data_IF_071674687855
#
_entry.id   IF_071674687855
#
_cell.length_a   1.000
_cell.length_b   1.000
_cell.length_c   1.000
_cell.angle_alpha   90.00
_cell.angle_beta   90.00
_cell.angle_gamma   90.00
#
_symmetry.space_group_name_H-M   'P 1'
#
loop_
_entity.id
_entity.type
_entity.pdbx_description
1 polymer ?
#
# COMPACT_ATOMS: atom_id res chain seq x y z
N UNK A 1 16.90 13.09 3.08
CA UNK A 1 16.84 14.28 3.36
C UNK A 1 17.79 14.52 2.30
N UNK A 2 19.47 14.15 2.61
CA UNK A 2 20.71 14.25 1.63
C UNK A 2 20.88 13.38 0.57
N UNK A 3 20.44 12.26 0.87
CA UNK A 3 20.23 10.78 -0.29
C UNK A 3 19.27 10.67 -1.35
N UNK A 4 17.95 12.13 -0.92
CA UNK A 4 17.28 12.21 -1.94
C UNK A 4 17.40 13.75 -3.13
N UNK A 5 18.22 14.61 -1.76
CA UNK A 5 18.92 15.83 -2.86
C UNK A 5 19.80 15.23 -4.23
N UNK A 6 20.60 14.37 -3.51
CA UNK A 6 21.96 13.91 -3.85
C UNK A 6 20.95 12.81 -5.65
N UNK A 7 20.11 12.07 -5.32
CA UNK A 7 19.65 11.72 -6.39
C UNK A 7 18.54 12.26 -7.10
N UNK A 8 18.17 13.33 -6.58
CA UNK A 8 17.49 14.06 -7.99
C UNK A 8 18.66 15.30 -8.30
N UNK A 9 19.50 15.66 -8.29
CA UNK A 9 20.29 16.03 -8.65
C UNK A 9 20.75 15.20 -9.91
N UNK A 10 21.13 14.08 -9.84
CA UNK A 10 21.38 13.22 -10.13
C UNK A 10 21.03 12.90 -11.95
N UNK A 11 19.99 12.79 -11.51
CA UNK A 11 18.77 11.94 -12.23
C UNK A 11 18.46 13.62 -12.90
N UNK A 12 18.74 15.05 -12.40
CA UNK A 12 18.58 15.92 -13.96
C UNK A 12 19.48 16.29 -14.79
N UNK A 13 21.26 15.61 -13.80
CA UNK A 13 22.01 15.92 -14.53
C UNK A 13 21.78 14.71 -15.98
N UNK A 14 21.36 13.57 -15.38
CA UNK A 14 21.22 12.77 -16.39
C UNK A 14 20.24 12.92 -17.69
N UNK A 15 19.09 13.21 -16.81
CA UNK A 15 18.00 13.73 -18.37
C UNK A 15 18.82 14.94 -19.23
N UNK A 16 19.40 16.03 -18.49
CA UNK A 16 20.67 16.52 -19.46
C UNK A 16 21.15 15.99 -20.34
N UNK A 17 21.78 15.19 -20.35
CA UNK A 17 22.90 14.42 -20.98
C UNK A 17 22.26 13.47 -21.99
N UNK A 18 21.37 13.24 -21.86
CA UNK A 18 20.32 12.29 -22.90
C UNK A 18 19.89 12.72 -24.18
N UNK A 19 19.65 11.98 -25.15
CA UNK A 19 19.35 12.44 -26.46
C UNK A 19 18.10 12.65 -26.59
N UNK A 20 17.78 13.40 -26.95
CA UNK A 20 15.75 13.80 -27.08
C UNK A 20 15.33 12.71 -27.42
N UNK A 21 15.75 11.68 -28.20
CA UNK A 21 15.01 10.49 -29.55
C UNK A 21 14.57 9.45 -28.06
N UNK A 22 15.84 9.45 -26.86
CA UNK A 22 15.90 8.30 -25.82
C UNK A 22 15.00 9.40 -24.65
N UNK A 23 14.62 10.15 -24.42
CA UNK A 23 13.91 11.14 -24.04
C UNK A 23 12.17 10.89 -24.01
N UNK A 24 12.02 10.86 -25.57
CA UNK A 24 10.30 11.04 -26.13
C UNK A 24 10.43 9.68 -25.83
N UNK A 25 11.11 8.22 -26.17
CA UNK A 25 10.85 6.96 -25.31
C UNK A 25 10.13 6.89 -24.21
N UNK A 26 10.54 8.17 -23.52
CA UNK A 26 10.44 7.66 -22.47
C UNK A 26 9.59 9.02 -21.74
N UNK A 27 8.34 8.47 -21.69
CA UNK A 27 7.47 9.53 -21.40
C UNK A 27 7.71 10.52 -20.09
N UNK A 28 7.52 11.89 -20.83
CA UNK A 28 7.69 12.61 -19.34
C UNK A 28 7.57 12.25 -18.12
N UNK A 29 5.88 12.19 -18.07
CA UNK A 29 5.38 11.47 -16.72
C UNK A 29 5.70 10.23 -16.14
N UNK A 30 6.50 9.51 -16.75
CA UNK A 30 7.02 8.43 -16.38
C UNK A 30 8.42 8.47 -15.34
N UNK A 31 9.05 9.95 -16.26
CA UNK A 31 10.51 10.38 -15.14
C UNK A 31 10.20 11.26 -13.85
N UNK A 32 8.72 11.96 -14.09
CA UNK A 32 8.10 12.65 -12.74
C UNK A 32 7.59 11.93 -11.81
N UNK A 33 6.64 10.39 -12.82
CA UNK A 33 6.40 9.53 -11.15
C UNK A 33 7.91 9.47 -10.57
N UNK A 34 8.95 8.27 -10.92
CA UNK A 34 10.12 7.97 -11.08
C UNK A 34 10.96 8.95 -9.59
N UNK A 35 10.88 10.02 -10.36
CA UNK A 35 11.57 10.89 -8.98
C UNK A 35 10.30 11.14 -8.10
N UNK A 36 8.95 11.40 -8.03
CA UNK A 36 7.79 11.67 -7.20
C UNK A 36 8.08 10.79 -5.96
N UNK A 37 7.51 9.00 -6.66
CA UNK A 37 7.20 7.96 -6.12
C UNK A 37 8.65 7.39 -5.63
N UNK A 38 9.07 7.21 -6.41
CA UNK A 38 10.35 5.88 -6.14
C UNK A 38 11.64 6.72 -5.46
N UNK A 39 12.04 7.92 -5.35
CA UNK A 39 12.67 8.72 -4.66
C UNK A 39 12.04 8.77 -2.78
N UNK A 40 11.03 9.03 -2.76
CA UNK A 40 10.67 8.72 -1.92
C UNK A 40 10.68 7.31 -1.20
N UNK A 41 10.59 6.44 -2.01
CA UNK A 41 10.56 4.95 -1.35
C UNK A 41 12.14 4.53 -1.32
N UNK A 42 12.98 5.29 -1.66
CA UNK A 42 14.05 4.59 -1.71
C UNK A 42 14.60 5.38 -0.25
N UNK A 43 14.56 6.53 -0.15
CA UNK A 43 14.86 7.41 1.07
C UNK A 43 14.52 6.84 2.39
N UNK A 44 13.34 5.76 2.08
CA UNK A 44 12.96 4.82 3.36
C UNK A 44 13.90 3.90 3.71
N UNK A 45 14.19 3.40 2.29
CA UNK A 45 14.87 1.97 2.59
C UNK A 45 16.27 2.42 3.55
N UNK A 46 16.80 2.66 3.50
CA UNK A 46 18.18 2.61 4.77
C UNK A 46 18.17 2.48 5.98
N UNK A 47 16.78 3.27 6.51
CA UNK A 47 16.69 3.36 7.93
C UNK A 47 15.16 1.85 8.06
N UNK A 48 14.72 1.65 7.29
CA UNK A 48 13.78 0.26 7.50
C UNK A 48 15.33 -0.96 7.48
N UNK A 49 16.15 -1.13 6.39
CA UNK A 49 17.46 -1.78 7.00
C UNK A 49 18.18 -1.83 7.89
N UNK A 50 18.33 -0.28 8.71
CA UNK A 50 18.87 -0.28 9.78
C UNK A 50 17.78 -1.19 11.28
N UNK A 51 16.80 -0.57 11.06
CA UNK A 51 15.84 -1.45 11.94
C UNK A 51 16.16 -2.94 11.58
N UNK A 52 16.09 -3.52 10.74
CA UNK A 52 15.82 -4.92 10.58
C UNK A 52 17.48 -5.35 11.44
N UNK A 53 18.64 -4.97 10.80
CA UNK A 53 19.96 -5.31 11.63
C UNK A 53 19.80 -4.78 13.12
N UNK A 54 19.08 -3.76 13.45
CA UNK A 54 19.02 -3.97 14.98
C UNK A 54 18.07 -4.84 15.35
N UNK A 55 17.15 -4.95 14.79
CA UNK A 55 15.89 -6.10 15.41
C UNK A 55 17.14 -7.56 15.64
N UNK A 56 17.72 -7.83 14.34
CA UNK A 56 18.48 -9.30 14.80
C UNK A 56 19.65 -9.17 16.09
N UNK A 57 19.97 -8.23 16.75
CA UNK A 57 20.46 -7.89 17.53
C UNK A 57 19.69 -7.97 18.88
N UNK A 58 18.40 -6.97 19.00
CA UNK A 58 17.78 -6.62 20.31
C UNK A 58 17.30 -8.55 20.72
N UNK A 59 16.75 -8.94 19.44
CA UNK A 59 15.20 -10.19 19.73
C UNK A 59 16.87 -11.29 20.60
N UNK A 60 18.11 -11.27 20.58
CA UNK A 60 18.76 -12.56 20.95
C UNK A 60 19.54 -11.89 22.34
N UNK A 61 19.35 -10.76 22.14
CA UNK A 61 20.30 -9.77 23.65
C UNK A 61 18.69 -9.66 24.51
N UNK A 62 17.80 -9.32 23.91
CA UNK A 62 16.48 -9.87 25.22
C UNK A 62 15.82 -11.23 25.84
N UNK A 63 16.48 -12.16 25.00
CA UNK A 63 16.19 -13.86 24.98
C UNK A 63 16.91 -13.88 26.31
N UNK A 64 18.48 -13.91 25.70
CA UNK A 64 19.47 -14.03 26.74
C UNK A 64 19.51 -13.62 28.11
N UNK A 65 18.71 -12.29 28.19
CA UNK A 65 18.75 -11.34 29.31
C UNK A 65 17.72 -11.85 30.37
N UNK A 66 16.37 -12.06 29.77
CA UNK A 66 15.34 -12.95 30.14
C UNK A 66 15.41 -14.25 30.63
N UNK A 67 16.44 -15.20 30.07
CA UNK A 67 16.63 -16.19 30.36
C UNK A 67 17.69 -16.05 31.90
N UNK A 68 18.40 -15.05 31.79
CA UNK A 68 19.36 -15.08 32.89
C UNK A 68 18.65 -14.25 34.18
N UNK A 69 17.42 -13.17 34.06
CA UNK A 69 17.00 -13.50 35.19
C UNK A 69 16.05 -13.71 35.66
N UNK A 70 15.31 -14.86 35.31
CA UNK A 70 13.96 -15.29 35.32
C UNK A 70 13.99 -16.59 34.89
N UNK A 71 15.02 -17.33 34.54
CA UNK A 71 15.50 -18.51 34.79
C UNK A 71 14.32 -19.57 33.63
N UNK A 72 13.78 -20.74 33.68
CA UNK A 72 13.48 -21.71 32.89
C UNK A 72 11.98 -21.17 32.80
N UNK A 73 11.37 -20.38 33.50
CA UNK A 73 9.89 -19.87 33.58
C UNK A 73 9.37 -19.00 32.23
N UNK A 74 10.45 -17.96 31.79
CA UNK A 74 10.68 -17.18 30.69
C UNK A 74 10.19 -17.78 29.61
N UNK A 75 10.56 -19.34 29.22
CA UNK A 75 10.20 -20.16 28.11
C UNK A 75 8.55 -19.94 27.40
N UNK A 76 7.92 -20.13 28.35
CA UNK A 76 6.14 -20.19 28.11
C UNK A 76 5.72 -18.50 27.74
N UNK A 77 6.58 -17.31 28.44
CA UNK A 77 5.87 -15.89 27.98
C UNK A 77 6.50 -16.18 26.74
N UNK A 78 7.90 -16.72 26.25
CA UNK A 78 8.40 -16.45 24.56
C UNK A 78 7.29 -17.14 23.94
N UNK A 79 6.72 -18.46 24.09
CA UNK A 79 6.22 -19.33 23.22
C UNK A 79 4.58 -18.46 23.22
N UNK A 80 4.10 -17.71 24.37
CA UNK A 80 3.22 -16.90 24.23
C UNK A 80 2.90 -15.90 23.33
N UNK A 81 4.18 -15.10 23.22
CA UNK A 81 4.31 -13.97 22.15
C UNK A 81 4.56 -14.34 21.09
N UNK A 82 5.31 -15.52 20.59
CA UNK A 82 4.96 -16.26 19.80
C UNK A 82 3.84 -16.66 18.97
N UNK A 83 3.02 -17.39 19.75
CA UNK A 83 1.95 -17.43 19.04
C UNK A 83 0.60 -16.20 19.19
N UNK A 84 0.90 -15.15 19.67
CA UNK A 84 0.49 -14.12 19.81
C UNK A 84 0.48 -13.38 18.38
N UNK A 85 2.19 -13.17 18.18
CA UNK A 85 2.72 -12.69 16.93
C UNK A 85 2.33 -13.72 15.54
N UNK A 86 2.54 -14.93 15.23
CA UNK A 86 1.96 -15.64 14.30
C UNK A 86 0.00 -15.13 13.75
N UNK A 87 -0.78 -14.88 14.97
CA UNK A 87 -2.31 -14.91 15.13
C UNK A 87 -2.13 -13.65 14.64
N UNK A 88 -1.54 -12.34 14.87
CA UNK A 88 -1.56 -11.43 14.32
C UNK A 88 -1.01 -10.85 13.07
N UNK A 89 0.25 -12.12 12.59
CA UNK A 89 0.30 -11.76 11.04
C UNK A 89 -0.82 -12.45 10.21
N UNK A 90 -1.63 -13.63 10.51
CA UNK A 90 -2.46 -14.00 9.67
C UNK A 90 -3.55 -13.25 9.62
N UNK A 91 -4.46 -12.34 10.72
CA UNK A 91 -5.03 -11.03 10.81
C UNK A 91 -4.69 -10.12 9.77
N UNK A 92 -3.40 -9.86 10.02
CA UNK A 92 -2.91 -8.67 9.21
C UNK A 92 -2.29 -9.57 7.76
N UNK A 93 -2.70 -9.94 7.30
CA UNK A 93 -2.46 -10.72 5.54
C UNK A 93 -3.85 -10.89 5.28
N UNK A 94 -4.72 -11.24 6.32
CA UNK A 94 -6.09 -11.13 5.94
C UNK A 94 -6.59 -9.66 5.46
N UNK A 95 -6.44 -8.99 6.41
CA UNK A 95 -7.00 -7.39 6.14
C UNK A 95 -5.72 -6.85 5.14
N UNK A 96 -4.78 -7.22 4.59
CA UNK A 96 -4.02 -6.79 3.68
C UNK A 96 -4.82 -7.26 1.79
N UNK A 97 -5.54 -8.41 2.18
CA UNK A 97 -6.02 -8.57 1.00
C UNK A 97 -7.24 -7.94 0.70
N UNK A 98 -8.22 -7.87 1.80
CA UNK A 98 -9.35 -7.04 1.54
C UNK A 98 -9.29 -5.40 1.49
N UNK A 99 -8.10 -4.90 1.99
CA UNK A 99 -7.89 -3.60 1.49
C UNK A 99 -7.27 -3.47 -0.02
N UNK A 100 -6.69 -4.98 -0.28
CA UNK A 100 -6.62 -4.76 -2.27
C UNK A 100 -7.70 -5.07 -3.14
N UNK A 101 -9.12 -5.95 -2.40
CA UNK A 101 -10.19 -5.50 -3.28
C UNK A 101 -10.94 -4.38 -2.85
N UNK A 102 -10.93 -3.87 -2.15
CA UNK A 102 -11.58 -2.35 -1.52
C UNK A 102 -10.70 -1.44 -2.83
N UNK A 103 -9.27 -1.41 -2.79
CA UNK A 103 -8.52 -0.68 -3.47
C UNK A 103 -8.96 -0.32 -5.78
N UNK A 104 -8.97 -2.32 -5.93
CA UNK A 104 -9.68 -2.53 -7.01
C UNK A 104 -11.10 -2.57 -7.68
N UNK A 105 -11.93 -2.24 -6.39
CA UNK A 105 -13.10 -1.41 -6.42
C UNK A 105 -13.22 -0.12 -6.58
N UNK A 106 -12.47 0.46 -5.81
CA UNK A 106 -12.44 2.27 -6.06
C UNK A 106 -11.28 2.79 -6.95
N UNK A 107 -11.09 1.88 -7.81
CA UNK A 107 -9.55 1.95 -8.87
C UNK A 107 -10.81 1.84 -10.14
N UNK A 108 -11.88 0.97 -10.14
CA UNK A 108 -12.80 0.80 -11.02
C UNK A 108 -13.88 2.03 -10.95
N UNK A 109 -14.28 2.40 -9.93
CA UNK A 109 -15.08 3.35 -10.04
C UNK A 109 -14.18 5.23 -10.35
N UNK A 110 -13.43 5.08 -10.23
CA UNK A 110 -12.66 6.12 -10.46
C UNK A 110 -12.24 6.37 -12.06
N UNK A 111 -12.02 4.44 -12.91
CA UNK A 111 -11.86 5.11 -14.48
C UNK A 111 -13.43 5.19 -14.77
N UNK A 112 -13.99 4.82 -14.18
CA UNK A 112 -15.71 5.40 -15.17
C UNK A 112 -16.11 6.86 -14.76
N UNK A 113 -15.80 7.19 -13.74
CA UNK A 113 -16.00 8.66 -13.77
C UNK A 113 -15.05 9.21 -14.30
N UNK A 114 -14.02 9.01 -14.70
CA UNK A 114 -13.07 9.57 -15.89
C UNK A 114 -13.36 9.61 -17.16
N UNK A 115 -14.04 8.22 -17.41
CA UNK A 115 -15.03 7.76 -18.78
C UNK A 115 -16.09 8.70 -19.44
N UNK A 116 -16.76 9.10 -17.99
CA UNK A 116 -18.00 9.81 -18.38
C UNK A 116 -17.49 11.37 -18.37
N UNK A 117 -16.50 11.62 -17.65
CA UNK A 117 -16.10 13.58 -17.93
C UNK A 117 -15.48 13.98 -19.19
N UNK A 118 -14.68 12.67 -19.64
CA UNK A 118 -14.10 12.75 -21.33
C UNK A 118 -14.92 12.44 -21.81
N UNK A 119 -16.53 11.53 -21.95
CA UNK A 119 -17.30 11.75 -22.78
C UNK A 119 -18.70 12.46 -22.72
N UNK A 120 -18.87 13.44 -22.02
CA UNK A 120 -19.75 14.01 -21.27
C UNK A 120 -20.77 14.61 -22.36
N UNK A 121 -20.06 15.24 -23.38
CA UNK A 121 -20.83 16.07 -24.75
C UNK A 121 -21.37 14.92 -25.29
N UNK A 122 -21.27 13.53 -25.33
CA UNK A 122 -22.22 12.49 -26.09
C UNK A 122 -23.17 12.17 -24.90
N UNK A 123 -22.74 11.91 -24.08
CA UNK A 123 -24.15 11.68 -22.91
C UNK A 123 -25.01 12.66 -22.83
N UNK A 124 -24.48 13.64 -22.89
CA UNK A 124 -25.75 15.34 -23.00
C UNK A 124 -26.43 15.03 -24.29
N UNK A 125 -25.91 14.76 -25.50
CA UNK A 125 -26.31 14.83 -26.75
C UNK A 125 -27.42 13.58 -27.30
N UNK A 126 -27.56 12.64 -26.28
CA UNK A 126 -27.76 11.73 -26.67
C UNK A 126 -28.99 11.11 -25.31
N UNK A 127 -29.19 12.11 -24.35
CA UNK A 127 -29.97 11.65 -23.26
C UNK A 127 -29.24 10.28 -22.13
N UNK A 128 -28.04 9.57 -22.35
CA UNK A 128 -27.85 8.66 -21.80
C UNK A 128 -27.62 8.96 -20.03
N UNK A 129 -27.81 10.11 -19.79
CA UNK A 129 -27.63 10.58 -18.02
C UNK A 129 -28.20 9.84 -16.89
N UNK A 130 -29.37 8.76 -16.81
CA UNK A 130 -29.89 7.84 -16.44
C UNK A 130 -29.20 6.71 -16.50
N UNK A 131 -28.68 6.23 -17.59
CA UNK A 131 -28.23 4.82 -17.58
C UNK A 131 -26.94 4.75 -16.94
N UNK A 132 -26.20 5.67 -17.31
CA UNK A 132 -24.83 6.34 -16.60
C UNK A 132 -24.87 6.04 -14.82
N UNK A 133 -25.92 7.05 -14.91
CA UNK A 133 -26.78 7.25 -13.51
C UNK A 133 -26.31 5.71 -12.69
N UNK A 134 -27.45 4.81 -13.07
CA UNK A 134 -27.54 3.58 -12.97
C UNK A 134 -26.24 2.62 -12.58
N UNK A 135 -25.58 2.66 -13.31
CA UNK A 135 -24.09 1.96 -13.38
C UNK A 135 -23.00 2.71 -12.56
N UNK A 136 -23.27 3.86 -12.29
CA UNK A 136 -22.29 4.26 -10.88
C UNK A 136 -23.18 4.12 -9.93
N UNK A 137 -24.11 4.26 -10.00
CA UNK A 137 -25.05 3.96 -8.37
C UNK A 137 -25.07 2.21 -8.19
N UNK A 138 -24.84 1.59 -9.55
CA UNK A 138 -24.22 0.14 -9.21
C UNK A 138 -23.29 -0.60 -8.29
N UNK A 139 -21.89 0.09 -8.92
CA UNK A 139 -20.85 -0.09 -8.75
C UNK A 139 -20.73 0.43 -7.13
N UNK A 140 -21.63 1.73 -6.65
CA UNK A 140 -21.39 2.29 -5.07
C UNK A 140 -21.75 1.34 -4.39
N UNK A 141 -23.22 0.65 -4.82
CA UNK A 141 -23.92 -0.45 -3.91
C UNK A 141 -22.96 -1.74 -4.13
N UNK A 142 -21.84 -2.12 -5.07
CA UNK A 142 -21.04 -3.24 -4.82
C UNK A 142 -19.97 -2.64 -3.54
N UNK A 143 -19.06 -1.64 -3.45
CA UNK A 143 -18.58 -0.98 -3.12
C UNK A 143 -19.02 -1.35 -1.23
N UNK A 144 -20.43 -0.61 -0.87
CA UNK A 144 -20.95 -0.46 0.21
C UNK A 144 -21.15 -1.88 0.97
N UNK A 145 -21.67 -2.98 -0.02
CA UNK A 145 -21.86 -4.21 0.17
C UNK A 145 -20.75 -5.15 0.55
N UNK A 146 -19.43 -5.01 -0.19
CA UNK A 146 -18.09 -5.41 0.44
C UNK A 146 -17.83 -4.85 1.44
N UNK A 147 -17.70 -3.50 1.79
CA UNK A 147 -17.80 -2.69 2.88
C UNK A 147 -18.05 -3.02 4.14
N UNK A 148 -19.72 -3.61 3.89
CA UNK A 148 -20.44 -4.41 4.96
C UNK A 148 -20.86 -5.38 5.35
N UNK A 149 -20.06 -6.14 4.51
CA UNK A 149 -19.80 -7.80 4.61
C UNK A 149 -18.33 -7.92 5.46
N UNK A 150 -17.49 -6.94 5.62
CA UNK A 150 -16.29 -6.80 6.00
C UNK A 150 -16.93 -6.56 7.73
N UNK A 151 -17.56 -5.36 7.96
CA UNK A 151 -17.71 -5.33 9.46
C UNK A 151 -18.20 -6.24 10.25
N UNK A 152 -18.75 -6.80 9.20
CA UNK A 152 -20.00 -8.43 9.65
C UNK A 152 -18.71 -10.10 10.23
N UNK A 153 -17.95 -9.76 9.50
CA UNK A 153 -17.05 -10.79 9.50
C UNK A 153 -15.82 -10.28 10.29
N UNK A 154 -15.42 -9.39 10.34
CA UNK A 154 -14.23 -8.44 11.39
C UNK A 154 -15.27 -9.03 13.09
N UNK A 155 -16.46 -8.61 13.22
CA UNK A 155 -17.12 -9.02 14.40
C UNK A 155 -17.03 -10.43 14.95
N UNK A 156 -17.34 -10.98 13.88
CA UNK A 156 -17.33 -12.72 13.82
C UNK A 156 -16.40 -13.22 14.12
N UNK A 157 -15.22 -12.47 13.69
CA UNK A 157 -13.66 -13.62 14.52
C UNK A 157 -13.27 -12.78 15.77
N UNK A 158 -13.88 -11.23 15.87
CA UNK A 158 -13.08 -11.19 17.52
C UNK A 158 -14.04 -11.24 18.59
N UNK A 159 -15.12 -12.35 18.52
CA UNK A 159 -16.06 -13.09 19.43
C UNK A 159 -15.64 -14.34 19.56
N UNK A 160 -15.06 -14.85 18.76
CA UNK A 160 -14.36 -15.98 19.04
C UNK A 160 -12.78 -16.18 19.57
#
# INVERSE_FOLDING_TARGET
MKLRSALQGMIYLKITLISQHTLQEATTGHVIDLISNDLQRIESVPLKLTYIMALLVDIPLIVCLMVYMIGWQALTGVLFLLTATAFMLTVSSFCGKIRRQIAELSDRRIALMDEVVTGIRLIKTHAWEDIYREKVKELRRKENMESSQEDCRVSSDSTS
#
